data_IF_304912091913
#
_entry.id   IF_304912091913
#
_cell.length_a   1.000
_cell.length_b   1.000
_cell.length_c   1.000
_cell.angle_alpha   90.00
_cell.angle_beta   90.00
_cell.angle_gamma   90.00
#
_symmetry.space_group_name_H-M   'P 1'
#
loop_
_entity.id
_entity.type
_entity.pdbx_description
1 polymer ?
#
# COMPACT_ATOMS: atom_id res chain seq x y z
N UNK A 1 -32.05 13.94 9.18
CA UNK A 1 -30.92 13.86 8.94
C UNK A 1 -29.70 13.27 8.49
N UNK A 2 -28.89 14.24 7.70
CA UNK A 2 -28.17 13.61 6.66
C UNK A 2 -27.00 12.97 7.02
N UNK A 3 -26.69 12.21 6.59
CA UNK A 3 -25.38 11.39 6.89
C UNK A 3 -23.96 12.00 7.01
N UNK A 4 -23.24 12.01 7.74
CA UNK A 4 -22.48 12.64 8.13
C UNK A 4 -21.47 12.35 6.56
N UNK A 5 -20.90 13.55 5.93
CA UNK A 5 -20.00 13.25 4.41
C UNK A 5 -18.89 13.12 4.26
N UNK A 6 -18.19 11.48 4.39
CA UNK A 6 -16.89 10.76 4.64
C UNK A 6 -16.20 11.64 2.77
N UNK A 7 -15.56 13.09 3.03
CA UNK A 7 -14.80 13.57 2.33
C UNK A 7 -13.75 12.20 1.86
N UNK A 8 -13.94 11.31 0.84
CA UNK A 8 -12.82 10.39 0.68
C UNK A 8 -12.17 11.29 0.08
N UNK A 9 -10.58 11.51 0.60
CA UNK A 9 -9.62 12.07 -0.60
C UNK A 9 -9.06 10.78 -1.22
N UNK A 10 -9.28 10.60 -2.57
CA UNK A 10 -8.31 10.03 -3.59
C UNK A 10 -7.22 10.43 -3.67
N UNK A 11 -6.19 9.73 -3.43
CA UNK A 11 -4.61 10.20 -4.02
C UNK A 11 -4.29 9.30 -4.91
N UNK A 12 -3.99 10.57 -6.34
CA UNK A 12 -3.34 9.70 -7.29
C UNK A 12 -1.53 10.82 -7.13
N UNK A 13 -0.58 9.50 -6.93
CA UNK A 13 0.39 9.40 -7.55
C UNK A 13 0.65 8.33 -8.58
N UNK A 14 0.73 9.95 -9.82
CA UNK A 14 1.13 9.25 -11.02
C UNK A 14 1.86 8.37 -11.63
N UNK A 15 1.66 7.17 -10.97
CA UNK A 15 2.92 6.47 -11.43
C UNK A 15 2.49 4.75 -12.11
N UNK A 16 0.70 4.89 -12.46
CA UNK A 16 1.03 3.28 -12.87
C UNK A 16 0.45 3.76 -14.69
N UNK A 17 1.93 3.11 -15.46
CA UNK A 17 1.66 3.10 -16.50
C UNK A 17 0.36 2.19 -17.31
N UNK A 18 -0.93 2.96 -17.87
CA UNK A 18 -0.88 1.94 -19.07
C UNK A 18 -0.21 1.45 -19.89
N UNK A 19 -1.18 0.43 -19.91
CA UNK A 19 -0.15 -0.95 -21.07
C UNK A 19 -0.27 -1.00 -22.19
N UNK A 20 -0.56 0.63 -22.47
CA UNK A 20 -0.55 0.81 -24.27
C UNK A 20 0.49 1.83 -24.15
N UNK A 21 1.20 2.14 -23.91
CA UNK A 21 2.17 3.43 -24.05
C UNK A 21 3.93 3.11 -23.51
N UNK A 22 4.61 3.04 -24.82
CA UNK A 22 5.68 3.23 -24.86
C UNK A 22 6.49 4.18 -24.89
N UNK A 23 7.01 5.04 -23.75
CA UNK A 23 7.75 6.28 -23.82
C UNK A 23 8.33 6.50 -22.69
N UNK A 24 9.13 6.45 -22.57
CA UNK A 24 10.17 7.04 -21.22
C UNK A 24 10.23 8.51 -20.92
N UNK A 25 9.09 8.35 -20.11
CA UNK A 25 8.84 9.57 -18.85
C UNK A 25 9.47 9.42 -17.43
N UNK A 26 10.58 9.93 -16.92
CA UNK A 26 11.10 9.69 -15.48
C UNK A 26 9.96 10.18 -14.63
N UNK A 27 9.20 9.68 -14.16
CA UNK A 27 8.04 10.54 -13.30
C UNK A 27 8.79 10.48 -11.71
N UNK A 28 8.75 11.35 -11.38
CA UNK A 28 9.01 12.11 -10.50
C UNK A 28 7.91 12.13 -9.18
N UNK A 29 7.50 11.42 -8.41
CA UNK A 29 6.63 11.43 -7.47
C UNK A 29 6.74 12.79 -6.17
N UNK A 30 6.05 13.91 -6.92
CA UNK A 30 6.18 15.05 -6.67
C UNK A 30 5.20 15.93 -6.65
N UNK A 31 3.62 15.32 -7.36
CA UNK A 31 2.37 15.89 -6.93
C UNK A 31 1.33 14.80 -6.48
N UNK A 32 0.25 15.53 -5.84
CA UNK A 32 -0.88 14.99 -5.22
C UNK A 32 -1.90 15.48 -5.11
N UNK A 33 -2.90 14.36 -6.07
CA UNK A 33 -3.87 14.95 -6.60
C UNK A 33 -5.54 15.01 -5.66
N UNK A 34 -5.87 15.96 -4.93
CA UNK A 34 -7.14 15.99 -4.47
C UNK A 34 -8.27 16.18 -4.69
N UNK A 35 -9.11 15.38 -4.75
CA UNK A 35 -10.57 15.56 -5.21
C UNK A 35 -11.69 15.52 -3.98
N UNK A 36 -12.24 16.56 -3.95
CA UNK A 36 -13.82 16.29 -3.25
C UNK A 36 -15.05 15.95 -3.86
N UNK A 37 -15.21 14.82 -2.92
CA UNK A 37 -16.53 14.15 -3.18
C UNK A 37 -17.55 14.37 -2.40
N UNK A 38 -18.99 14.85 -2.58
CA UNK A 38 -19.85 14.48 -1.42
C UNK A 38 -19.80 16.23 -1.39
N UNK A 39 -19.74 17.10 -2.04
CA UNK A 39 -19.98 18.55 -1.84
C UNK A 39 -19.96 19.14 -3.12
N UNK A 40 -20.82 19.93 -3.58
CA UNK A 40 -21.63 20.77 -4.55
C UNK A 40 -20.17 21.15 -4.98
N UNK A 41 -20.55 21.52 -6.82
CA UNK A 41 -19.71 21.65 -7.36
C UNK A 41 -19.38 23.25 -6.92
N UNK A 42 -18.12 23.78 -7.91
CA UNK A 42 -17.94 25.34 -7.59
C UNK A 42 -17.70 25.82 -6.29
N UNK A 43 -17.68 24.86 -4.85
CA UNK A 43 -17.24 25.76 -3.93
C UNK A 43 -16.10 25.69 -3.63
N UNK A 44 -15.20 26.84 -3.14
CA UNK A 44 -13.97 27.27 -2.71
C UNK A 44 -13.52 26.21 -2.06
N UNK A 45 -12.24 25.37 -2.68
CA UNK A 45 -11.29 24.60 -2.01
C UNK A 45 -9.60 24.35 -2.21
N UNK A 46 -8.97 24.71 -0.99
CA UNK A 46 -7.69 24.59 -0.56
C UNK A 46 -7.35 23.46 0.53
N UNK A 47 -6.25 22.97 -0.16
CA UNK A 47 -5.55 21.54 0.20
C UNK A 47 -4.60 22.31 0.68
N UNK A 48 -3.93 21.95 1.72
CA UNK A 48 -2.70 22.12 2.67
C UNK A 48 -1.71 21.16 2.97
N UNK A 49 -0.61 20.94 2.96
CA UNK A 49 0.32 19.46 3.21
C UNK A 49 1.43 20.63 4.22
N UNK A 50 1.46 19.89 5.19
CA UNK A 50 2.48 19.74 6.21
C UNK A 50 3.66 18.89 7.09
N UNK A 51 4.57 18.95 6.60
CA UNK A 51 5.46 18.16 7.67
C UNK A 51 5.78 18.81 9.31
N UNK A 52 5.13 17.72 9.27
CA UNK A 52 4.40 18.20 11.12
C UNK A 52 3.77 19.50 11.50
N UNK A 53 4.28 20.63 11.88
CA UNK A 53 3.65 21.69 12.31
C UNK A 53 4.08 22.76 10.62
N UNK A 54 5.56 22.43 9.89
CA UNK A 54 5.58 23.34 9.11
C UNK A 54 4.59 23.04 7.22
N UNK A 55 4.08 24.01 7.03
CA UNK A 55 3.69 24.12 5.63
C UNK A 55 4.33 23.87 4.86
N UNK A 56 4.43 23.06 3.71
CA UNK A 56 4.84 22.32 3.06
C UNK A 56 4.26 22.67 1.17
N UNK A 57 3.54 22.83 1.13
CA UNK A 57 2.40 23.05 0.20
C UNK A 57 1.05 23.30 0.31
N UNK A 58 0.88 24.10 -0.46
CA UNK A 58 -0.68 24.84 -0.52
C UNK A 58 -1.28 24.91 -2.31
N UNK A 59 -2.38 24.29 -2.58
CA UNK A 59 -3.08 24.32 -3.11
C UNK A 59 -4.74 24.92 -3.28
N UNK A 60 -5.28 25.43 -4.39
CA UNK A 60 -6.67 26.17 -3.99
C UNK A 60 -7.33 26.39 -5.53
N UNK A 61 -8.62 25.92 -5.14
CA UNK A 61 -9.52 25.99 -6.63
C UNK A 61 -10.89 25.68 -6.09
N UNK A 62 -11.57 24.88 -7.03
CA UNK A 62 -13.04 25.14 -6.93
C UNK A 62 -13.70 23.42 -6.85
N UNK A 63 -14.43 22.66 -6.25
CA UNK A 63 -14.81 21.77 -6.28
C UNK A 63 -15.13 21.19 -7.66
N UNK A 64 -15.65 20.03 -8.09
CA UNK A 64 -15.90 19.79 -9.52
C UNK A 64 -14.74 19.52 -9.96
N UNK A 65 -13.34 19.76 -9.79
CA UNK A 65 -12.52 19.86 -10.30
C UNK A 65 -11.31 19.07 -9.65
N UNK A 66 -10.46 17.78 -9.96
CA UNK A 66 -8.80 17.98 -9.23
C UNK A 66 -8.01 18.90 -9.13
N UNK A 67 -7.67 19.03 -7.91
CA UNK A 67 -6.72 19.75 -6.94
C UNK A 67 -5.26 19.46 -7.12
N UNK A 68 -4.87 20.14 -7.84
CA UNK A 68 -2.82 19.46 -7.67
C UNK A 68 -2.13 20.36 -6.77
N UNK A 69 -1.56 19.33 -6.07
CA UNK A 69 -0.70 20.08 -4.58
C UNK A 69 0.62 19.13 -5.21
N UNK A 70 1.65 20.43 -5.57
CA UNK A 70 2.88 19.71 -5.94
C UNK A 70 3.63 20.17 -4.47
N UNK A 71 4.65 19.43 -4.36
CA UNK A 71 5.82 19.45 -3.19
C UNK A 71 7.00 19.44 -4.04
N UNK A 72 7.81 20.39 -3.15
CA UNK A 72 9.01 20.47 -3.97
C UNK A 72 10.65 19.56 -2.77
N UNK A 73 11.22 19.31 -3.95
CA UNK A 73 11.62 18.33 -3.12
C UNK A 73 11.41 17.48 -2.09
N UNK A 74 10.02 16.29 -2.22
CA UNK A 74 9.30 15.74 -1.13
C UNK A 74 10.25 14.49 -0.57
N UNK A 75 10.20 14.97 1.00
CA UNK A 75 10.40 13.15 1.56
C UNK A 75 10.27 11.95 0.98
N UNK A 76 10.26 10.79 0.81
CA UNK A 76 9.62 9.97 0.31
C UNK A 76 9.48 8.85 1.08
N UNK A 77 8.50 8.35 1.24
CA UNK A 77 8.06 7.09 2.31
C UNK A 77 8.67 6.31 1.88
N UNK A 78 8.85 5.29 2.43
CA UNK A 78 9.42 3.85 2.44
C UNK A 78 9.51 2.81 3.99
N UNK A 79 9.59 1.81 3.15
CA UNK A 79 9.53 0.82 4.50
C UNK A 79 10.43 0.87 5.88
N UNK A 80 12.02 1.44 5.44
CA UNK A 80 12.59 2.02 6.14
C UNK A 80 12.53 3.26 6.97
N UNK A 81 12.26 4.28 6.40
CA UNK A 81 11.34 5.88 6.48
C UNK A 81 10.21 5.84 6.39
N UNK A 82 8.68 5.46 6.76
CA UNK A 82 7.92 5.60 6.79
C UNK A 82 6.92 7.41 7.06
N UNK A 83 7.71 7.77 6.18
CA UNK A 83 7.50 9.37 6.27
C UNK A 83 6.23 9.88 5.83
N UNK A 84 5.06 10.27 7.12
CA UNK A 84 3.51 10.70 6.40
C UNK A 84 3.77 12.11 6.80
N UNK A 85 2.97 13.39 5.49
CA UNK A 85 2.95 14.36 5.79
C UNK A 85 1.26 14.41 6.24
N UNK A 86 0.82 15.84 6.88
CA UNK A 86 -0.27 15.92 7.14
C UNK A 86 -1.16 16.42 6.01
N UNK A 87 -2.16 16.18 5.37
CA UNK A 87 -3.20 17.27 4.60
C UNK A 87 -4.13 17.49 5.38
N UNK A 88 -4.15 19.03 4.96
CA UNK A 88 -5.64 19.33 5.62
C UNK A 88 -6.43 20.37 4.30
N UNK A 89 -7.87 19.36 4.11
CA UNK A 89 -8.48 20.41 2.87
C UNK A 89 -9.88 20.97 3.56
N UNK A 90 -10.36 22.13 2.90
CA UNK A 90 -11.23 22.87 3.50
C UNK A 90 -12.06 23.19 2.31
N UNK A 91 -12.98 22.57 2.20
CA UNK A 91 -14.08 23.21 1.36
C UNK A 91 -15.73 23.89 2.12
N UNK A 92 -15.68 25.27 1.09
CA UNK A 92 -16.53 25.65 1.87
C UNK A 92 -16.31 26.57 3.84
N UNK A 93 -17.23 25.68 4.09
CA UNK A 93 -17.16 25.63 5.75
C UNK A 93 -16.98 24.54 6.72
N UNK A 94 -16.61 23.21 5.19
CA UNK A 94 -16.19 21.87 5.68
C UNK A 94 -14.60 21.45 5.99
N UNK A 95 -13.73 20.98 6.50
CA UNK A 95 -12.70 20.86 7.09
C UNK A 95 -12.65 18.81 7.44
N UNK A 96 -11.40 18.37 6.29
CA UNK A 96 -11.17 17.26 6.33
C UNK A 96 -9.50 17.24 7.07
N UNK A 97 -9.08 15.98 7.44
CA UNK A 97 -7.79 15.87 7.86
C UNK A 97 -7.30 14.69 7.39
N UNK A 98 -5.95 14.16 6.38
CA UNK A 98 -5.88 13.35 6.10
C UNK A 98 -4.35 13.26 6.59
N UNK A 99 -3.26 11.99 6.40
CA UNK A 99 -1.86 12.00 6.19
C UNK A 99 -1.66 10.52 4.77
N UNK A 100 -0.34 11.49 4.32
CA UNK A 100 0.01 10.49 3.03
C UNK A 100 1.33 11.08 3.01
N UNK A 101 1.93 9.80 2.43
CA UNK A 101 3.26 9.16 1.88
C UNK A 101 3.84 9.11 0.71
N UNK A 102 4.70 10.07 0.24
CA UNK A 102 5.35 10.92 -1.39
C UNK A 102 5.98 9.02 -1.69
N UNK A 103 5.58 7.97 -2.59
CA UNK A 103 6.22 6.88 -2.99
C UNK A 103 6.37 6.86 -4.49
N UNK A 104 7.10 6.17 -5.16
CA UNK A 104 6.77 5.88 -6.62
C UNK A 104 7.07 4.23 -6.45
N UNK A 105 6.28 3.36 -6.81
CA UNK A 105 6.68 2.11 -7.16
C UNK A 105 6.28 1.72 -9.29
N UNK A 106 7.50 0.79 -9.62
CA UNK A 106 7.11 0.78 -10.90
C UNK A 106 8.03 -0.69 -11.18
N UNK A 107 7.84 -0.85 -12.07
CA UNK A 107 9.07 -2.38 -12.78
C UNK A 107 10.20 -1.25 -14.03
N UNK A 108 10.81 -1.73 -13.98
CA UNK A 108 12.18 -1.22 -14.81
C UNK A 108 12.73 -2.27 -15.29
N UNK A 109 13.53 -1.99 -16.32
CA UNK A 109 14.62 -2.60 -16.87
C UNK A 109 15.81 -2.28 -16.25
N UNK A 110 16.55 -3.04 -15.13
CA UNK A 110 18.08 -2.85 -14.98
C UNK A 110 18.85 -4.09 -15.16
N UNK A 111 19.85 -3.57 -15.98
CA UNK A 111 21.11 -4.75 -16.56
C UNK A 111 20.01 -5.68 -17.21
N UNK A 112 18.92 -5.68 -18.03
CA UNK A 112 17.84 -6.28 -18.98
C UNK A 112 17.18 -7.20 -18.46
N UNK A 113 17.06 -6.97 -17.11
CA UNK A 113 16.21 -7.82 -16.23
C UNK A 113 14.92 -6.72 -16.21
N UNK A 114 13.52 -7.70 -15.69
CA UNK A 114 12.63 -6.38 -15.08
C UNK A 114 12.96 -6.68 -13.52
N UNK A 115 12.70 -5.66 -13.08
CA UNK A 115 12.43 -5.25 -11.34
C UNK A 115 11.86 -4.45 -11.15
N UNK A 116 10.91 -4.99 -9.75
CA UNK A 116 10.18 -3.87 -8.79
C UNK A 116 10.84 -3.10 -8.29
N UNK A 117 10.77 -1.60 -8.88
CA UNK A 117 11.86 -0.71 -7.76
C UNK A 117 10.46 0.31 -7.02
N UNK A 118 11.47 0.77 -6.08
CA UNK A 118 10.63 1.27 -4.77
C UNK A 118 11.63 2.67 -5.01
N UNK A 119 10.78 3.73 -4.86
CA UNK A 119 11.49 5.10 -5.62
C UNK A 119 12.31 5.35 -6.55
N UNK A 120 12.33 4.40 -7.15
CA UNK A 120 13.65 4.38 -8.29
C UNK A 120 14.65 2.92 -8.09
N UNK A 121 14.75 3.01 -7.19
CA UNK A 121 15.84 1.61 -6.58
C UNK A 121 15.16 0.47 -6.68
N UNK A 122 15.42 -0.68 -6.86
CA UNK A 122 14.81 -2.42 -6.75
C UNK A 122 14.70 -2.67 -5.25
N UNK A 123 13.12 -3.18 -5.23
CA UNK A 123 13.48 -3.35 -4.17
C UNK A 123 12.58 -4.80 -3.65
N UNK A 124 13.27 -5.64 -2.99
CA UNK A 124 12.78 -7.11 -2.43
C UNK A 124 11.84 -6.94 -1.25
N UNK A 125 10.51 -7.30 -1.94
CA UNK A 125 9.57 -7.30 -0.76
C UNK A 125 9.35 -8.74 -0.35
N UNK A 126 10.06 -8.97 1.14
CA UNK A 126 9.82 -9.80 2.19
C UNK A 126 8.13 -9.75 2.73
N UNK A 127 7.38 -10.78 2.51
CA UNK A 127 6.31 -10.80 2.86
C UNK A 127 5.82 -12.18 3.75
N UNK A 128 5.17 -12.35 4.82
CA UNK A 128 4.25 -13.52 4.69
C UNK A 128 2.80 -12.84 4.75
N UNK A 129 2.09 -14.86 4.79
CA UNK A 129 0.55 -13.94 5.02
C UNK A 129 0.15 -13.97 6.30
N UNK A 130 -0.20 -12.71 6.00
CA UNK A 130 -1.60 -12.27 7.01
C UNK A 130 -3.05 -12.95 6.86
N UNK A 131 -2.75 -13.76 7.28
CA UNK A 131 -4.73 -14.45 7.45
C UNK A 131 -5.63 -14.03 8.35
N UNK A 132 -5.42 -13.11 8.99
CA UNK A 132 -6.19 -11.93 9.71
C UNK A 132 -7.07 -12.67 10.80
N UNK A 133 -6.93 -13.60 11.24
CA UNK A 133 -7.41 -14.78 12.35
C UNK A 133 -6.88 -13.84 14.01
N UNK A 134 -8.28 -13.62 14.48
CA UNK A 134 -8.34 -13.16 15.67
C UNK A 134 -8.77 -14.08 16.75
N UNK A 135 -8.14 -14.14 18.05
CA UNK A 135 -8.21 -15.58 19.15
C UNK A 135 -9.91 -15.07 19.35
N UNK A 136 -10.27 -13.83 19.78
CA UNK A 136 -11.67 -13.41 19.95
C UNK A 136 -12.97 -13.01 19.45
N UNK A 137 -12.14 -12.53 17.96
CA UNK A 137 -13.75 -12.92 17.24
C UNK A 137 -13.30 -13.45 15.67
N UNK A 138 -12.63 -14.34 15.39
CA UNK A 138 -12.22 -15.07 14.13
C UNK A 138 -11.87 -13.76 13.02
N UNK A 139 -12.97 -13.22 12.44
CA UNK A 139 -12.31 -12.26 11.04
C UNK A 139 -12.24 -10.53 11.98
N UNK A 140 -12.86 -10.78 12.60
CA UNK A 140 -13.01 -8.86 13.10
C UNK A 140 -12.01 -8.85 14.56
N UNK A 141 -11.32 -7.98 14.29
CA UNK A 141 -10.47 -7.29 15.16
C UNK A 141 -10.98 -6.39 16.12
N UNK A 142 -11.02 -7.04 17.23
CA UNK A 142 -12.03 -6.26 18.55
C UNK A 142 -11.31 -4.92 18.65
N UNK A 143 -10.13 -3.88 18.82
CA UNK A 143 -9.84 -3.11 18.78
C UNK A 143 -8.65 -2.38 17.98
N UNK A 144 -8.31 -1.05 17.92
CA UNK A 144 -7.27 -0.80 17.24
C UNK A 144 -5.76 -1.54 17.25
N UNK A 145 -5.38 -1.79 18.81
CA UNK A 145 -4.23 -2.11 18.66
C UNK A 145 -4.22 -3.62 18.33
N UNK A 146 -5.33 -4.18 17.97
CA UNK A 146 -5.30 -5.89 17.36
C UNK A 146 -5.49 -5.62 16.09
N UNK A 147 -6.05 -4.46 15.39
CA UNK A 147 -5.01 -4.45 14.24
C UNK A 147 -4.13 -4.39 13.75
N UNK A 148 -3.48 -3.29 14.93
CA UNK A 148 -1.92 -3.35 14.44
C UNK A 148 -1.08 -3.70 14.96
N UNK A 149 -1.45 -5.16 15.61
CA UNK A 149 -0.91 -6.02 16.45
C UNK A 149 0.41 -7.09 15.21
N UNK A 150 -0.50 -7.59 14.85
CA UNK A 150 0.29 -8.37 13.61
C UNK A 150 1.19 -7.15 13.25
N UNK A 151 0.51 -6.26 12.28
CA UNK A 151 1.68 -5.27 11.76
C UNK A 151 2.79 -5.07 12.41
N UNK A 152 2.90 -4.71 13.46
CA UNK A 152 3.50 -4.50 14.66
C UNK A 152 4.88 -5.92 14.81
N UNK A 153 4.16 -6.91 14.67
CA UNK A 153 4.79 -8.33 14.84
C UNK A 153 5.70 -8.66 13.40
N UNK A 154 4.83 -8.15 12.19
CA UNK A 154 6.24 -8.48 11.16
C UNK A 154 6.60 -7.88 10.94
N UNK A 155 7.19 -6.01 11.37
CA UNK A 155 8.04 -4.99 11.63
C UNK A 155 9.16 -5.81 12.11
N UNK A 156 8.51 -6.17 13.52
CA UNK A 156 9.65 -6.59 14.58
C UNK A 156 10.25 -7.86 13.63
N UNK A 157 9.55 -8.88 13.02
CA UNK A 157 10.57 -9.63 12.52
C UNK A 157 11.53 -9.46 11.61
N UNK A 158 11.67 -8.12 11.39
CA UNK A 158 12.10 -7.84 10.11
C UNK A 158 11.51 -7.97 8.32
N UNK A 159 10.11 -7.69 8.45
CA UNK A 159 9.51 -7.93 7.86
C UNK A 159 9.41 -6.37 7.04
N UNK A 160 9.31 -6.30 5.60
CA UNK A 160 9.60 -4.83 5.15
C UNK A 160 7.87 -4.75 3.96
N UNK A 161 7.40 -6.21 3.87
CA UNK A 161 6.40 -5.99 3.12
C UNK A 161 5.36 -7.04 4.26
N UNK A 162 3.56 -7.22 3.70
CA UNK A 162 2.94 -7.68 4.22
C UNK A 162 2.01 -8.44 3.29
N UNK A 163 1.56 -9.97 2.81
CA UNK A 163 -0.05 -10.30 2.23
C UNK A 163 -0.66 -10.56 2.72
N UNK A 164 -1.80 -9.74 2.60
CA UNK A 164 -3.26 -10.05 3.45
C UNK A 164 -4.08 -10.93 2.28
N UNK A 165 -4.13 -11.95 3.69
CA UNK A 165 -4.80 -13.40 2.50
C UNK A 165 -6.31 -13.21 2.60
N UNK A 166 -6.80 -13.29 1.43
CA UNK A 166 -8.50 -13.43 0.63
C UNK A 166 -9.22 -12.61 1.77
N UNK A 167 -8.58 -11.57 2.12
CA UNK A 167 -9.79 -10.67 2.67
C UNK A 167 -9.27 -9.11 2.53
N UNK A 168 -10.04 -8.30 3.07
CA UNK A 168 -10.48 -6.46 2.66
C UNK A 168 -10.80 -6.07 4.18
N UNK A 169 -9.59 -5.55 4.98
CA UNK A 169 -9.42 -5.19 6.21
C UNK A 169 -9.79 -3.40 6.03
N UNK A 170 -10.46 -3.14 7.32
CA UNK A 170 -10.47 -1.55 7.27
C UNK A 170 -9.66 -0.98 7.22
N UNK A 171 -9.74 0.71 6.65
CA UNK A 171 -8.95 1.42 5.84
C UNK A 171 -8.02 1.62 7.66
N UNK A 172 -8.44 1.42 8.64
CA UNK A 172 -7.59 1.50 9.78
C UNK A 172 -6.61 0.78 9.75
N UNK A 173 -6.31 -0.95 9.12
CA UNK A 173 -5.39 -1.36 8.71
C UNK A 173 -4.24 -0.81 7.88
N UNK A 174 -4.52 -0.45 6.17
CA UNK A 174 -3.76 0.26 6.19
C UNK A 174 -2.92 1.38 6.34
N UNK A 175 -3.63 2.29 7.17
CA UNK A 175 -3.55 3.15 7.63
C UNK A 175 -1.97 3.13 8.90
N UNK A 176 -2.05 1.85 9.67
CA UNK A 176 -1.13 1.17 10.20
C UNK A 176 0.18 0.46 9.55
N UNK A 177 0.10 -0.14 8.48
CA UNK A 177 0.59 -0.68 7.36
C UNK A 177 1.70 0.84 7.13
N UNK A 178 0.73 1.84 6.96
CA UNK A 178 1.52 3.35 6.11
C UNK A 178 2.57 3.88 7.01
N UNK A 179 2.21 3.88 8.30
CA UNK A 179 3.34 4.02 9.99
C UNK A 179 3.94 3.40 10.22
N UNK A 180 3.77 2.00 10.13
CA UNK A 180 5.07 1.38 10.52
C UNK A 180 5.52 0.90 9.31
N UNK A 181 5.76 1.26 8.19
CA UNK A 181 6.53 1.12 6.84
C UNK A 181 6.36 -0.29 6.68
N UNK A 182 5.13 -0.23 5.65
CA UNK A 182 5.00 -2.02 5.66
C UNK A 182 4.34 -1.76 4.15
N UNK A 183 4.98 -2.75 3.24
CA UNK A 183 4.10 -2.66 1.59
C UNK A 183 3.57 -3.61 1.65
N UNK A 184 1.80 -3.29 1.59
CA UNK A 184 1.21 -4.11 1.61
C UNK A 184 0.48 -4.96 -0.38
N UNK A 185 0.92 -6.51 0.22
CA UNK A 185 0.21 -6.74 -0.72
C UNK A 185 -1.50 -7.46 -0.68
N UNK A 186 -2.31 -6.77 -1.33
CA UNK A 186 -3.42 -7.03 -1.51
C UNK A 186 -4.43 -8.07 -2.48
N UNK A 187 -4.92 -8.83 -1.30
CA UNK A 187 -5.17 -9.98 -2.34
C UNK A 187 -6.78 -9.60 -2.87
N UNK A 188 -7.04 -10.33 -3.80
CA UNK A 188 -8.24 -10.11 -4.36
C UNK A 188 -9.37 -11.14 -3.58
N UNK A 189 -10.77 -10.34 -3.82
CA UNK A 189 -12.02 -11.49 -3.64
C UNK A 189 -11.86 -12.50 -3.93
N UNK A 190 -12.42 -13.58 -3.02
CA UNK A 190 -11.87 -15.22 -3.35
C UNK A 190 -13.38 -15.68 -4.07
N UNK A 191 -13.39 -16.68 -5.06
CA UNK A 191 -14.55 -17.70 -5.43
C UNK A 191 -14.41 -18.83 -4.69
N UNK A 192 -15.47 -19.86 -4.91
CA UNK A 192 -15.72 -21.08 -3.94
C UNK A 192 -14.47 -21.74 -4.82
N UNK A 193 -13.67 -21.95 -3.93
CA UNK A 193 -12.40 -23.67 -3.91
C UNK A 193 -12.70 -24.89 -4.77
N UNK A 194 -12.29 -25.37 -6.00
CA UNK A 194 -12.48 -26.34 -6.55
C UNK A 194 -13.80 -26.27 -7.86
N UNK A 195 -14.90 -25.42 -7.46
CA UNK A 195 -15.92 -24.84 -8.32
C UNK A 195 -15.24 -24.31 -10.01
N UNK A 196 -16.03 -24.72 -10.53
CA UNK A 196 -16.26 -23.81 -12.20
C UNK A 196 -17.08 -22.62 -11.55
N UNK A 197 -16.99 -21.60 -11.73
CA UNK A 197 -17.58 -20.38 -11.37
C UNK A 197 -19.20 -20.36 -11.91
N UNK A 198 -19.59 -19.67 -11.51
CA UNK A 198 -21.25 -19.49 -12.27
C UNK A 198 -20.92 -18.17 -12.42
N UNK A 199 -22.06 -17.84 -14.07
CA UNK A 199 -21.90 -15.99 -14.47
C UNK A 199 -22.17 -15.25 -13.68
N UNK A 200 -23.22 -16.00 -12.34
CA UNK A 200 -23.69 -14.65 -11.41
C UNK A 200 -22.32 -14.82 -10.04
N UNK A 201 -21.40 -15.48 -9.97
CA UNK A 201 -20.34 -15.46 -9.40
C UNK A 201 -18.98 -14.84 -10.49
N UNK A 202 -18.99 -14.53 -11.13
CA UNK A 202 -18.10 -14.13 -11.92
C UNK A 202 -18.76 -12.53 -11.90
N UNK A 203 -19.84 -12.50 -12.45
CA UNK A 203 -19.94 -11.11 -11.87
C UNK A 203 -20.27 -10.49 -10.87
N UNK A 204 -19.99 -11.27 -9.55
CA UNK A 204 -19.86 -10.70 -7.99
C UNK A 204 -18.01 -10.47 -8.05
N UNK A 205 -17.72 -11.13 -8.49
CA UNK A 205 -15.95 -11.24 -8.39
C UNK A 205 -15.43 -9.77 -8.90
N UNK A 206 -16.06 -10.14 -9.59
CA UNK A 206 -15.49 -8.10 -11.32
C UNK A 206 -16.16 -6.73 -9.96
N UNK A 207 -17.45 -7.08 -9.79
CA UNK A 207 -17.79 -5.97 -8.69
C UNK A 207 -16.71 -5.67 -7.82
N UNK A 208 -16.74 -7.03 -6.57
CA UNK A 208 -16.14 -6.79 -5.06
C UNK A 208 -14.66 -6.66 -5.39
N UNK A 209 -14.10 -6.60 -7.11
CA UNK A 209 -12.78 -6.15 -7.15
C UNK A 209 -12.37 -4.80 -7.72
N UNK A 210 -13.66 -4.36 -8.19
CA UNK A 210 -13.70 -2.86 -8.54
C UNK A 210 -14.05 -1.76 -7.33
N UNK A 211 -14.72 -2.43 -6.90
CA UNK A 211 -15.41 -2.03 -5.37
C UNK A 211 -13.83 -1.98 -4.46
N UNK A 212 -13.02 -2.61 -4.19
CA UNK A 212 -11.86 -2.99 -3.80
C UNK A 212 -10.54 -1.93 -4.29
N UNK A 213 -10.89 -1.79 -5.57
CA UNK A 213 -9.69 -1.02 -5.84
C UNK A 213 -10.21 0.74 -5.94
N UNK A 214 -11.42 0.59 -5.96
CA UNK A 214 -11.96 2.11 -5.86
C UNK A 214 -11.87 2.79 -4.46
N UNK A 215 -11.97 1.97 -3.37
CA UNK A 215 -11.78 2.22 -1.65
C UNK A 215 -10.42 2.39 -1.18
N UNK A 216 -9.48 1.24 -1.85
CA UNK A 216 -8.23 0.97 -1.40
C UNK A 216 -6.95 1.20 -2.68
N UNK A 217 -7.45 1.66 -3.85
CA UNK A 217 -6.43 1.69 -4.64
C UNK A 217 -6.02 3.15 -4.77
N UNK A 218 -6.37 4.51 -4.11
CA UNK A 218 -6.29 5.17 -3.93
C UNK A 218 -5.52 6.04 -2.90
N UNK A 219 -4.35 5.69 -2.39
CA UNK A 219 -3.84 6.63 -1.32
C UNK A 219 -2.89 5.15 -0.15
N UNK A 220 -3.36 4.43 -0.44
CA UNK A 220 -2.95 3.11 0.98
C UNK A 220 -1.43 2.95 0.29
N UNK A 221 -1.03 2.54 1.65
CA UNK A 221 0.25 1.18 1.17
C UNK A 221 0.26 0.08 -0.05
N UNK A 222 -0.67 -0.18 -0.30
CA UNK A 222 -1.62 -1.05 -1.51
C UNK A 222 -0.51 -0.87 -2.62
N UNK A 223 0.30 -1.62 -2.69
CA UNK A 223 1.47 -1.81 -3.95
C UNK A 223 1.42 -2.84 -5.12
N UNK A 224 0.78 -3.76 -4.30
CA UNK A 224 0.29 -4.97 -5.11
C UNK A 224 -1.15 -6.08 -5.49
N UNK A 225 -1.59 -6.36 -6.62
CA UNK A 225 -2.72 -6.70 -6.65
C UNK A 225 -2.67 -8.15 -6.54
N UNK A 226 -2.94 -9.56 -6.15
CA UNK A 226 -2.48 -10.90 -7.48
C UNK A 226 -4.21 -11.38 -7.19
N UNK A 227 -4.00 -12.45 -8.07
CA UNK A 227 -3.55 -13.70 -7.72
C UNK A 227 -3.56 -14.91 -9.41
N UNK A 228 -2.87 -16.23 -9.20
CA UNK A 228 -2.96 -16.78 -10.49
C UNK A 228 -3.37 -18.47 -10.14
N UNK A 229 -2.64 -18.85 -8.91
CA UNK A 229 -3.16 -20.28 -8.63
C UNK A 229 -3.05 -20.07 -6.93
N UNK A 230 -3.90 -21.12 -6.15
CA UNK A 230 -3.50 -20.99 -4.88
C UNK A 230 -3.00 -22.36 -4.17
N UNK A 231 -1.95 -22.05 -3.48
CA UNK A 231 -1.76 -23.28 -2.83
C UNK A 231 -2.29 -23.56 -0.88
N UNK A 232 -3.16 -23.98 -0.53
CA UNK A 232 -3.55 -24.10 1.03
C UNK A 232 -2.61 -25.41 1.80
N UNK A 233 -2.00 -24.78 2.98
CA UNK A 233 -1.58 -26.15 4.01
C UNK A 233 -0.49 -25.71 5.03
N UNK A 234 -0.97 -24.28 5.63
CA UNK A 234 -0.44 -23.27 6.26
C UNK A 234 -0.29 -23.95 7.91
N UNK A 235 0.30 -24.89 8.00
CA UNK A 235 0.19 -25.75 9.53
C UNK A 235 1.37 -25.43 10.66
N UNK A 236 2.28 -23.89 11.01
CA UNK A 236 3.11 -23.45 11.43
C UNK A 236 3.65 -22.08 11.34
N UNK A 237 2.65 -21.64 11.52
CA UNK A 237 2.63 -19.60 11.80
C UNK A 237 3.70 -19.74 12.62
N UNK A 238 4.12 -18.08 12.76
CA UNK A 238 5.67 -17.50 13.60
C UNK A 238 4.81 -17.20 15.26
N UNK A 239 3.54 -16.70 15.06
CA UNK A 239 2.77 -16.75 16.71
C UNK A 239 2.20 -17.73 16.78
N UNK A 240 1.74 -18.31 18.08
CA UNK A 240 0.87 -19.14 18.41
C UNK A 240 -0.84 -18.05 18.17
N UNK A 241 -1.91 -18.86 17.88
CA UNK A 241 -2.93 -18.41 17.37
C UNK A 241 -3.28 -17.16 19.13
N UNK A 242 -2.93 -18.06 20.12
CA UNK A 242 -3.71 -16.63 20.86
C UNK A 242 -2.55 -15.63 20.81
N UNK A 243 -1.54 -15.73 20.61
CA UNK A 243 -0.52 -14.43 20.42
C UNK A 243 0.36 -14.43 21.43
N UNK A 244 0.29 -15.59 22.34
CA UNK A 244 0.94 -15.65 23.59
C UNK A 244 2.66 -15.34 23.40
N UNK A 245 2.81 -16.61 22.07
CA UNK A 245 4.09 -17.19 21.90
C UNK A 245 4.43 -16.30 20.45
N UNK A 246 5.75 -15.19 20.53
CA UNK A 246 6.37 -15.28 19.19
C UNK A 246 7.44 -16.46 19.37
N UNK A 247 7.13 -17.51 18.73
CA UNK A 247 7.93 -19.13 18.41
C UNK A 247 9.48 -18.24 17.96
N UNK A 248 9.90 -17.62 17.27
CA UNK A 248 11.59 -17.71 16.80
C UNK A 248 11.78 -16.84 17.58
N UNK A 249 13.57 -16.44 17.97
CA UNK A 249 14.12 -15.19 18.26
C UNK A 249 13.69 -14.40 17.11
N UNK A 250 13.64 -13.22 17.62
CA UNK A 250 13.30 -11.88 16.79
C UNK A 250 14.41 -11.26 16.11
N UNK A 251 15.51 -11.03 16.90
CA UNK A 251 16.43 -10.33 16.82
C UNK A 251 17.64 -11.01 15.48
N UNK A 252 18.04 -12.58 15.45
CA UNK A 252 18.45 -13.10 14.95
C UNK A 252 17.67 -13.30 13.81
N UNK A 253 16.24 -13.19 13.71
CA UNK A 253 15.72 -13.74 12.69
C UNK A 253 15.03 -12.59 11.48
N UNK A 254 15.11 -11.23 12.64
CA UNK A 254 15.25 -10.05 11.62
C UNK A 254 16.55 -9.32 11.06
N UNK A 255 17.68 -9.72 11.80
CA UNK A 255 19.06 -9.78 11.47
C UNK A 255 19.29 -10.52 9.80
N UNK A 256 18.40 -11.56 9.59
CA UNK A 256 18.84 -12.57 8.60
C UNK A 256 17.47 -11.96 8.02
N UNK A 257 16.74 -11.68 7.60
CA UNK A 257 15.78 -11.09 6.91
C UNK A 257 15.84 -9.50 6.75
N UNK A 258 16.69 -8.44 7.36
CA UNK A 258 17.59 -7.19 6.75
C UNK A 258 18.39 -7.99 5.67
N UNK A 259 19.56 -8.83 6.23
CA UNK A 259 20.16 -8.92 5.56
C UNK A 259 19.80 -9.99 4.13
N UNK A 260 18.75 -10.34 3.90
CA UNK A 260 18.58 -11.04 2.66
C UNK A 260 17.72 -9.57 1.86
N UNK A 261 17.05 -8.68 2.80
CA UNK A 261 16.19 -7.86 1.50
C UNK A 261 17.28 -6.85 1.33
N UNK A 262 18.27 -6.39 2.01
CA UNK A 262 19.71 -5.81 1.23
C UNK A 262 20.32 -6.85 0.43
N UNK A 263 20.46 -7.98 0.28
CA UNK A 263 21.29 -8.56 -0.62
C UNK A 263 20.26 -8.85 -1.99
N UNK A 264 18.92 -8.82 -1.34
CA UNK A 264 18.26 -9.11 -2.46
C UNK A 264 17.51 -8.03 -3.46
N UNK A 265 17.96 -6.81 -2.96
CA UNK A 265 17.34 -5.32 -3.44
C UNK A 265 18.44 -5.25 -4.13
N UNK A 266 19.68 -5.73 -4.12
CA UNK A 266 21.08 -5.37 -5.08
C UNK A 266 20.37 -5.67 -6.65
N UNK A 267 21.19 -4.51 -7.54
CA UNK A 267 21.04 -4.67 -8.87
C UNK A 267 21.40 -5.89 -9.21
N UNK A 268 22.88 -6.48 -8.63
CA UNK A 268 23.75 -7.82 -8.12
C UNK A 268 23.72 -8.22 -7.16
N UNK A 269 23.23 -9.37 -6.85
CA UNK A 269 23.28 -10.22 -5.66
C UNK A 269 24.55 -10.13 -5.51
N UNK A 270 25.12 -10.33 -3.80
CA UNK A 270 26.60 -10.51 -3.43
C UNK A 270 27.26 -11.79 -3.75
N UNK A 271 27.39 -12.02 -4.18
CA UNK A 271 28.35 -13.42 -4.30
C UNK A 271 27.72 -13.79 -5.89
N UNK A 272 26.98 -13.17 -6.89
CA UNK A 272 26.28 -13.49 -8.01
C UNK A 272 27.25 -12.90 -9.16
N UNK A 273 28.01 -13.22 -10.42
CA UNK A 273 28.29 -12.61 -11.30
C UNK A 273 27.17 -11.80 -11.99
N UNK A 274 28.15 -10.67 -12.51
CA UNK A 274 27.11 -9.95 -13.53
C UNK A 274 26.05 -10.80 -14.33
N UNK A 275 25.22 -10.95 -14.42
CA UNK A 275 24.40 -11.73 -15.87
C UNK A 275 24.89 -10.75 -17.29
N UNK A 276 25.71 -11.79 -17.57
CA UNK A 276 25.95 -11.61 -19.12
C UNK A 276 25.02 -11.28 -19.70
N UNK A 277 25.00 -10.54 -21.05
CA UNK A 277 23.73 -10.17 -22.07
C UNK A 277 23.04 -11.78 -22.48
N UNK A 278 22.07 -12.04 -22.76
CA UNK A 278 21.75 -12.95 -23.32
C UNK A 278 21.93 -12.83 -25.26
N UNK A 279 23.22 -13.66 -25.53
CA UNK A 279 22.92 -13.32 -27.32
C UNK A 279 21.81 -13.74 -27.82
N UNK A 280 21.26 -13.19 -28.43
CA UNK A 280 20.22 -13.96 -29.25
C UNK A 280 20.85 -14.30 -30.28
#
# INVERSE_FOLDING_TARGET
>A
MQPPVHANVGMEVPCVPDASETASRQCSARSLTVEARGVRDGVPITATAYDGRRKVATASGRTGRPLTLTLHDPHLWSPDDPFLYRLEVKAGADRVGSQFGMRSIAVKEIDGVPRTVLNGTPVFMMATVDQGFRPDGLHTAPTDEALAYDLKAHKRLGFNSVRKHIKVEPDRWFYWADRLGLLVWQDMPAMTAGVNPSAASRARYEREMKEMIDEHGKGSSGAVYTQIADVEGELNGFLTYDRAVLKPDTAKLRAAHEALIRAASRVTPTGCPAAQPVLN
#
